data_IF_233386373031
#
_entry.id   IF_233386373031
#
_cell.length_a   1.000
_cell.length_b   1.000
_cell.length_c   1.000
_cell.angle_alpha   90.00
_cell.angle_beta   90.00
_cell.angle_gamma   90.00
#
_symmetry.space_group_name_H-M   'P 1'
#
loop_
_entity.id
_entity.type
_entity.pdbx_description
1 polymer ?
#
# COMPACT_ATOMS: atom_id res chain seq x y z
N UNK A 1 -4.97 12.25 -28.60
CA UNK A 1 -4.43 12.95 -28.25
C UNK A 1 -4.32 13.82 -26.93
N UNK A 2 -3.57 14.11 -26.48
CA UNK A 2 -3.72 14.49 -24.83
C UNK A 2 -4.90 16.15 -25.40
N UNK A 3 -5.52 16.07 -24.22
CA UNK A 3 -6.57 17.06 -23.88
C UNK A 3 -5.82 18.49 -23.87
N UNK A 4 -6.40 19.80 -23.81
CA UNK A 4 -5.55 21.14 -23.30
C UNK A 4 -5.34 21.10 -21.59
N UNK A 5 -6.34 20.63 -21.31
CA UNK A 5 -6.51 20.34 -19.66
C UNK A 5 -5.35 19.01 -19.19
N UNK A 6 -5.34 18.72 -19.93
CA UNK A 6 -3.90 17.41 -19.47
C UNK A 6 -2.99 18.33 -19.91
N UNK A 7 -2.56 18.80 -20.61
CA UNK A 7 -1.00 19.45 -20.83
C UNK A 7 -0.95 20.62 -19.90
N UNK A 8 -2.24 21.33 -19.95
CA UNK A 8 -1.77 22.55 -18.83
C UNK A 8 -1.25 21.84 -17.43
N UNK A 9 -2.58 20.64 -16.96
CA UNK A 9 -1.75 19.95 -15.82
C UNK A 9 -0.97 19.55 -15.69
N UNK A 10 0.08 18.94 -16.88
CA UNK A 10 1.85 18.61 -17.07
C UNK A 10 2.37 19.65 -16.75
N UNK A 11 2.02 20.54 -17.14
CA UNK A 11 2.80 22.19 -17.26
C UNK A 11 2.74 22.49 -15.54
N UNK A 12 1.37 22.68 -15.06
CA UNK A 12 1.44 22.93 -13.49
C UNK A 12 2.46 21.41 -12.68
N UNK A 13 2.22 20.41 -12.53
CA UNK A 13 2.81 19.67 -12.04
C UNK A 13 4.57 20.25 -11.96
N UNK A 14 5.13 20.44 -13.11
CA UNK A 14 6.25 20.57 -13.67
C UNK A 14 6.75 22.02 -14.14
N UNK A 15 5.98 23.37 -13.22
CA UNK A 15 6.05 24.66 -13.31
C UNK A 15 7.49 25.05 -13.40
N UNK A 16 7.89 25.75 -12.27
CA UNK A 16 9.52 26.38 -12.19
C UNK A 16 9.85 25.44 -10.91
N UNK A 17 11.74 26.21 -11.38
CA UNK A 17 12.70 25.60 -10.24
C UNK A 17 12.20 25.93 -8.93
N UNK A 18 11.66 26.79 -8.69
CA UNK A 18 11.12 27.62 -7.40
C UNK A 18 9.89 27.97 -6.83
N UNK A 19 8.72 27.72 -7.68
CA UNK A 19 7.25 27.68 -7.48
C UNK A 19 6.52 26.78 -8.61
N UNK A 20 5.65 25.79 -7.35
CA UNK A 20 5.02 25.28 -7.90
C UNK A 20 3.82 25.73 -8.41
N UNK A 21 2.99 24.77 -9.79
CA UNK A 21 1.92 25.37 -10.50
C UNK A 21 0.46 25.67 -9.35
N UNK A 22 -0.47 25.65 -9.78
CA UNK A 22 -1.89 25.87 -8.66
C UNK A 22 -1.85 24.52 -8.09
N UNK A 23 -1.83 23.22 -9.52
CA UNK A 23 -2.42 22.54 -9.20
C UNK A 23 -2.10 21.46 -8.09
N UNK A 24 0.16 21.50 -8.12
CA UNK A 24 0.80 21.11 -7.50
C UNK A 24 0.59 22.05 -6.23
N UNK A 25 0.56 22.91 -6.26
CA UNK A 25 0.45 23.66 -4.79
C UNK A 25 -0.93 23.08 -4.07
N UNK A 26 -2.14 22.85 -4.75
CA UNK A 26 -3.51 22.28 -4.15
C UNK A 26 -3.21 20.70 -3.62
N UNK A 27 -2.63 20.43 -4.17
CA UNK A 27 -2.18 18.92 -3.97
C UNK A 27 -1.58 19.19 -2.42
N UNK A 28 -0.26 20.03 -2.30
CA UNK A 28 0.20 19.82 -1.45
C UNK A 28 -0.49 20.78 0.13
N UNK A 29 -0.92 21.63 -0.50
CA UNK A 29 -1.66 22.26 0.57
C UNK A 29 -2.70 21.24 1.27
N UNK A 30 -3.78 20.20 0.51
CA UNK A 30 -4.41 19.33 0.79
C UNK A 30 -4.00 18.50 1.53
N UNK A 31 -2.97 18.01 1.39
CA UNK A 31 -1.98 17.06 1.79
C UNK A 31 -1.60 17.49 3.21
N UNK A 32 -0.50 18.59 3.52
CA UNK A 32 -0.36 19.00 4.71
C UNK A 32 -1.00 18.91 5.85
N UNK A 33 -2.68 20.05 5.13
CA UNK A 33 -4.07 20.23 5.74
C UNK A 33 -4.07 19.04 6.21
N UNK A 34 -4.84 17.87 5.62
CA UNK A 34 -5.62 16.54 6.12
C UNK A 34 -4.45 15.52 7.34
N UNK A 35 -3.08 15.77 7.04
CA UNK A 35 -2.58 15.51 7.91
C UNK A 35 -2.40 16.37 8.97
N UNK A 36 -2.23 16.90 9.41
CA UNK A 36 -2.50 18.03 10.38
C UNK A 36 -3.76 18.34 11.08
N UNK A 37 -4.70 17.73 10.36
CA UNK A 37 -6.16 17.18 10.77
C UNK A 37 -6.93 15.91 11.07
N UNK A 38 -5.62 15.46 11.16
CA UNK A 38 -6.33 13.96 11.20
C UNK A 38 -6.48 13.15 12.19
N UNK A 39 -6.10 13.63 13.56
CA UNK A 39 -6.97 13.62 14.81
C UNK A 39 -8.77 13.81 14.98
N UNK A 40 -9.41 15.02 13.88
CA UNK A 40 -10.36 15.12 14.23
C UNK A 40 -11.59 14.36 14.00
N UNK A 41 -10.68 13.02 12.75
CA UNK A 41 -11.62 11.99 12.59
C UNK A 41 -11.71 10.84 13.10
N UNK A 42 -11.02 10.45 14.17
CA UNK A 42 -10.72 9.13 15.06
C UNK A 42 -11.54 8.95 15.85
N UNK A 43 -12.32 10.17 16.97
CA UNK A 43 -13.12 10.28 17.60
C UNK A 43 -14.77 9.95 17.63
N UNK A 44 -14.94 8.57 17.82
CA UNK A 44 -16.65 8.54 18.04
C UNK A 44 -17.29 10.10 18.68
N UNK A 45 -17.94 11.01 18.08
CA UNK A 45 -18.75 11.71 18.38
C UNK A 45 -19.53 11.58 19.44
N UNK A 46 -18.98 12.08 20.72
CA UNK A 46 -19.75 11.97 22.15
C UNK A 46 -20.57 13.43 21.79
N UNK A 47 -19.78 14.29 21.06
CA UNK A 47 -20.18 15.69 20.75
C UNK A 47 -20.86 16.03 19.01
N UNK A 48 -21.96 16.21 18.94
CA UNK A 48 -21.79 16.85 17.43
C UNK A 48 -20.89 17.70 16.96
N UNK A 49 -19.51 18.06 16.73
CA UNK A 49 -19.35 18.43 15.94
C UNK A 49 -19.00 18.07 14.53
N UNK A 50 -20.25 18.10 13.99
CA UNK A 50 -20.56 17.65 12.54
C UNK A 50 -19.79 17.95 11.49
N UNK A 51 -18.54 19.26 11.47
CA UNK A 51 -18.43 20.24 10.81
C UNK A 51 -16.86 19.60 10.20
N UNK A 52 -16.40 19.50 11.25
CA UNK A 52 -14.84 19.20 11.46
C UNK A 52 -14.32 17.86 10.47
N UNK A 53 -14.81 16.56 10.97
CA UNK A 53 -15.20 15.66 10.15
C UNK A 53 -15.46 15.46 8.24
N UNK A 54 -16.39 16.15 8.29
CA UNK A 54 -17.14 16.00 7.23
C UNK A 54 -16.24 17.01 6.38
N UNK A 55 -15.56 18.43 6.88
CA UNK A 55 -14.81 19.01 6.01
C UNK A 55 -13.71 18.15 5.67
N UNK A 56 -13.15 17.26 6.76
CA UNK A 56 -12.04 16.61 6.86
C UNK A 56 -12.46 15.26 5.29
N UNK A 57 -13.32 14.85 5.41
CA UNK A 57 -13.79 13.99 4.36
C UNK A 57 -14.04 14.55 2.99
N UNK A 58 -14.40 15.90 2.67
CA UNK A 58 -14.60 16.74 1.76
C UNK A 58 -13.03 16.96 0.74
N UNK A 59 -12.29 17.55 1.79
CA UNK A 59 -11.16 17.72 1.22
C UNK A 59 -10.18 16.63 1.13
N UNK A 60 -10.62 15.47 2.02
CA UNK A 60 -9.85 14.00 1.29
C UNK A 60 -10.40 13.58 -0.12
N UNK A 61 -11.74 13.52 -0.09
CA UNK A 61 -12.02 13.16 -1.35
C UNK A 61 -11.31 14.41 -2.40
N UNK A 62 -11.36 15.44 -2.64
CA UNK A 62 -10.75 16.63 -3.20
C UNK A 62 -9.41 16.28 -3.61
N UNK A 63 -8.71 15.86 -2.88
CA UNK A 63 -7.14 15.28 -2.76
C UNK A 63 -7.08 14.03 -3.35
N UNK A 64 -8.34 12.86 -3.44
CA UNK A 64 -8.58 11.90 -4.08
C UNK A 64 -8.36 11.84 -5.22
N UNK A 65 -9.18 12.42 -6.03
CA UNK A 65 -9.45 12.92 -7.53
C UNK A 65 -8.13 13.88 -8.04
N UNK A 66 -7.59 14.68 -7.30
CA UNK A 66 -6.28 14.72 -8.07
C UNK A 66 -5.24 14.04 -8.41
N UNK A 67 -5.66 13.19 -7.22
CA UNK A 67 -4.18 12.23 -7.60
C UNK A 67 -4.80 11.14 -8.71
N UNK A 68 -5.90 10.89 -8.86
CA UNK A 68 -6.75 9.90 -9.97
C UNK A 68 -6.30 11.00 -11.08
N UNK A 69 -6.72 12.43 -11.21
CA UNK A 69 -6.37 12.47 -12.20
C UNK A 69 -4.91 12.55 -13.02
N UNK A 70 -3.98 13.04 -11.79
CA UNK A 70 -2.58 12.66 -12.36
C UNK A 70 -2.20 11.35 -12.82
N UNK A 71 -2.90 10.22 -12.14
CA UNK A 71 -2.70 8.77 -12.44
C UNK A 71 -3.07 8.84 -14.00
N UNK A 72 -4.82 9.21 -14.15
CA UNK A 72 -4.96 9.14 -15.58
C UNK A 72 -4.23 9.73 -16.58
N UNK A 73 -3.73 11.20 -16.28
CA UNK A 73 -2.68 11.90 -17.26
C UNK A 73 -1.65 10.99 -17.33
N UNK A 74 -1.45 10.34 -16.60
CA UNK A 74 0.45 9.51 -16.86
C UNK A 74 -0.14 8.22 -18.25
N UNK A 75 -1.04 7.52 -17.78
CA UNK A 75 -1.73 6.56 -18.43
C UNK A 75 -2.15 7.19 -19.92
N UNK A 76 -2.94 8.56 -20.18
CA UNK A 76 -3.04 8.86 -21.39
C UNK A 76 -1.51 9.46 -21.86
N UNK A 77 -0.63 10.28 -21.14
CA UNK A 77 0.67 10.43 -21.69
C UNK A 77 1.35 9.34 -22.36
N UNK A 78 1.24 7.87 -21.82
CA UNK A 78 1.99 6.81 -22.22
C UNK A 78 1.52 6.31 -23.56
N UNK A 79 0.28 6.75 -23.34
CA UNK A 79 -0.87 5.64 -24.50
C UNK A 79 -0.15 6.86 -25.75
N UNK A 80 -0.23 8.48 -25.81
CA UNK A 80 -0.64 9.42 -26.75
C UNK A 80 0.40 10.18 -27.15
N UNK A 81 1.67 10.47 -26.06
CA UNK A 81 2.58 11.08 -26.54
C UNK A 81 3.65 10.73 -27.27
N UNK A 82 4.13 11.43 -28.07
CA UNK A 82 4.80 10.78 -29.23
C UNK A 82 6.79 10.51 -28.76
N UNK A 83 7.32 9.49 -29.37
CA UNK A 83 8.52 8.50 -28.47
C UNK A 83 9.87 9.25 -27.96
N UNK A 84 9.97 10.39 -28.44
CA UNK A 84 10.64 11.02 -27.82
C UNK A 84 10.32 11.87 -26.58
N UNK A 85 9.12 12.37 -26.72
CA UNK A 85 8.78 13.36 -25.41
C UNK A 85 8.71 12.23 -24.13
N UNK A 86 8.09 11.28 -24.61
CA UNK A 86 7.81 10.00 -23.50
C UNK A 86 9.12 9.80 -23.03
N UNK A 87 10.08 9.34 -23.71
CA UNK A 87 11.10 8.94 -22.74
C UNK A 87 11.82 9.76 -21.93
N UNK A 88 11.83 11.11 -22.63
CA UNK A 88 12.39 12.44 -21.89
C UNK A 88 11.96 12.66 -20.41
N UNK A 89 10.23 12.39 -20.47
CA UNK A 89 9.26 13.09 -19.46
C UNK A 89 8.54 11.76 -18.54
N UNK A 90 8.81 10.69 -19.19
CA UNK A 90 8.46 9.40 -18.05
C UNK A 90 9.35 9.50 -17.09
N UNK A 91 10.18 9.96 -16.63
CA UNK A 91 10.35 9.04 -15.11
C UNK A 91 10.41 10.12 -14.24
N UNK A 92 9.93 11.55 -14.89
CA UNK A 92 9.15 12.27 -13.83
C UNK A 92 7.98 12.28 -13.84
N UNK A 93 6.92 11.71 -14.34
CA UNK A 93 5.71 11.34 -14.37
C UNK A 93 5.39 10.12 -13.77
N UNK A 94 6.18 9.21 -13.28
CA UNK A 94 6.42 8.34 -13.31
C UNK A 94 6.91 8.20 -11.32
N UNK A 95 7.27 8.73 -11.15
CA UNK A 95 7.69 9.23 -9.48
C UNK A 95 6.65 10.18 -9.48
N UNK A 96 6.66 10.99 -9.82
CA UNK A 96 4.88 11.85 -8.93
C UNK A 96 3.63 10.92 -9.12
N UNK A 97 2.99 10.29 -10.09
CA UNK A 97 1.92 8.99 -10.06
C UNK A 97 2.77 7.97 -8.64
N UNK A 98 3.81 7.43 -8.57
CA UNK A 98 3.84 6.79 -8.15
C UNK A 98 4.00 7.24 -6.32
N UNK A 99 4.57 8.34 -5.71
CA UNK A 99 4.42 9.33 -4.70
C UNK A 99 2.98 9.21 -4.29
N UNK A 100 2.02 10.13 -5.47
CA UNK A 100 0.78 10.20 -5.33
C UNK A 100 -0.46 8.98 -5.11
N UNK A 101 0.36 7.91 -5.57
CA UNK A 101 -0.66 6.88 -5.36
C UNK A 101 -0.42 6.63 -3.59
N UNK A 102 0.87 6.14 -3.42
CA UNK A 102 1.10 5.61 -1.64
C UNK A 102 0.28 7.24 -0.78
N UNK A 103 0.66 8.07 -1.28
CA UNK A 103 -0.07 9.75 -0.64
C UNK A 103 -1.33 9.39 -0.80
N UNK A 104 -2.19 9.12 -1.77
CA UNK A 104 -3.81 8.75 -1.39
C UNK A 104 -3.71 7.80 -0.65
N UNK A 105 -3.54 6.70 -1.11
CA UNK A 105 -3.78 5.52 0.13
C UNK A 105 -3.62 5.76 1.57
N UNK A 106 -2.38 6.69 2.12
CA UNK A 106 -1.52 6.84 2.92
C UNK A 106 -3.43 7.83 3.69
N UNK A 107 -3.72 8.97 2.87
CA UNK A 107 -4.61 9.77 3.30
C UNK A 107 -6.21 9.00 3.62
N UNK A 108 -6.23 7.96 2.88
CA UNK A 108 -7.79 7.08 2.67
C UNK A 108 -7.70 5.85 4.42
N UNK A 109 -5.84 5.59 4.36
CA UNK A 109 -5.92 5.37 5.84
C UNK A 109 -6.13 5.93 7.38
N UNK A 110 -5.64 7.52 7.06
CA UNK A 110 -5.49 8.36 8.37
C UNK A 110 -7.39 8.05 8.40
N UNK A 111 -8.04 8.28 6.98
CA UNK A 111 -9.61 8.27 7.27
C UNK A 111 -10.23 7.50 8.34
N UNK A 112 -9.62 6.11 7.76
CA UNK A 112 -10.28 5.04 8.73
C UNK A 112 -9.90 4.63 10.57
N UNK A 113 -9.01 5.44 10.46
CA UNK A 113 -7.98 5.28 11.81
C UNK A 113 -9.05 5.90 13.38
N UNK A 114 -8.72 5.21 14.13
CA UNK A 114 -9.05 5.71 15.46
C UNK A 114 -7.90 6.06 16.02
N UNK A 115 -7.09 7.09 15.38
CA UNK A 115 -5.88 7.45 15.96
C UNK A 115 -6.05 8.50 17.36
N UNK A 116 -5.30 7.60 18.38
CA UNK A 116 -5.93 8.63 19.98
C UNK A 116 -4.82 9.19 20.07
N UNK A 117 -3.44 9.37 19.56
CA UNK A 117 -2.10 10.03 19.78
C UNK A 117 -1.61 10.49 18.31
N UNK A 118 -0.58 11.54 18.55
CA UNK A 118 -0.23 12.74 18.12
C UNK A 118 0.88 12.59 17.37
N UNK A 119 0.72 12.01 15.62
CA UNK A 119 1.35 11.22 14.58
C UNK A 119 2.54 12.45 15.21
N UNK A 120 3.38 11.88 15.73
CA UNK A 120 4.72 13.43 15.25
C UNK A 120 5.60 12.93 14.43
N UNK A 121 5.56 14.03 13.36
CA UNK A 121 6.44 14.25 12.46
C UNK A 121 8.00 14.14 13.04
N UNK A 122 8.85 13.12 13.30
CA UNK A 122 10.31 13.35 13.30
C UNK A 122 10.60 13.51 12.58
N UNK A 123 11.28 14.88 12.52
CA UNK A 123 12.15 16.07 11.60
C UNK A 123 13.71 15.22 11.15
N UNK A 124 13.60 13.96 10.98
CA UNK A 124 14.44 13.03 10.51
C UNK A 124 15.28 13.38 9.79
N UNK A 125 14.84 13.70 9.17
CA UNK A 125 14.77 13.47 7.00
C UNK A 125 16.06 14.79 6.97
N UNK A 126 17.40 14.62 6.23
CA UNK A 126 17.63 15.54 6.09
C UNK A 126 17.86 16.66 4.97
N UNK A 127 17.56 17.97 4.63
CA UNK A 127 17.05 18.65 3.96
C UNK A 127 17.34 18.36 2.12
N UNK A 128 18.74 17.90 2.11
CA UNK A 128 19.20 17.66 0.96
C UNK A 128 19.32 16.70 0.63
N UNK A 129 18.72 15.71 1.27
CA UNK A 129 18.79 14.40 0.86
C UNK A 129 17.61 13.78 -0.24
N UNK A 130 16.18 15.09 -0.62
CA UNK A 130 15.30 15.11 -0.76
C UNK A 130 15.44 15.46 -2.24
N UNK A 131 14.96 14.69 -3.30
CA UNK A 131 15.18 15.54 -4.27
C UNK A 131 14.36 17.07 -4.14
N UNK A 132 14.46 17.89 -4.88
CA UNK A 132 13.42 19.46 -5.72
C UNK A 132 12.41 19.38 -6.17
N UNK A 133 11.15 19.89 -5.67
CA UNK A 133 10.44 20.09 -6.59
C UNK A 133 9.02 19.82 -5.68
N UNK A 134 7.87 19.17 -6.65
CA UNK A 134 6.78 18.91 -5.76
C UNK A 134 7.09 17.47 -5.54
N UNK A 135 7.70 16.36 -6.05
CA UNK A 135 8.06 14.94 -5.39
C UNK A 135 8.53 15.15 -4.14
N UNK A 136 9.63 16.22 -4.12
CA UNK A 136 10.62 15.86 -2.60
C UNK A 136 9.79 16.50 -1.66
N UNK A 137 8.96 17.65 -1.83
CA UNK A 137 7.54 18.09 -0.98
C UNK A 137 6.85 16.72 -0.62
N UNK A 138 6.11 16.02 -1.11
CA UNK A 138 5.14 15.25 -1.28
C UNK A 138 5.84 14.03 -0.47
N UNK A 139 7.35 13.63 -0.86
CA UNK A 139 8.25 12.48 -0.12
C UNK A 139 8.05 12.86 1.28
N UNK A 140 8.97 14.35 2.02
CA UNK A 140 8.63 14.90 2.74
C UNK A 140 7.81 14.82 4.03
N UNK A 141 6.48 14.92 3.61
CA UNK A 141 5.58 14.58 3.96
C UNK A 141 4.99 13.16 4.83
N UNK A 142 5.07 12.34 3.89
CA UNK A 142 5.20 11.03 4.16
C UNK A 142 6.16 10.88 5.32
N UNK A 143 5.75 9.94 6.49
CA UNK A 143 6.50 9.63 7.26
C UNK A 143 7.56 8.20 7.13
N UNK A 144 7.83 8.58 6.26
CA UNK A 144 8.88 7.15 5.74
C UNK A 144 10.29 7.44 6.24
N UNK A 145 10.90 7.11 7.25
CA UNK A 145 11.89 7.11 7.42
C UNK A 145 13.39 7.66 6.66
N UNK A 146 14.73 8.02 7.17
CA UNK A 146 15.54 8.81 6.00
C UNK A 146 15.99 7.34 4.47
N UNK A 147 15.55 6.51 4.68
CA UNK A 147 15.58 5.51 3.83
C UNK A 147 14.82 6.23 2.21
N UNK A 148 16.10 6.87 2.19
CA UNK A 148 16.22 7.23 0.30
C UNK A 148 16.11 6.72 -0.62
N UNK A 149 16.47 4.92 -0.40
CA UNK A 149 16.46 4.33 -1.33
C UNK A 149 15.06 3.62 -1.80
N UNK A 150 14.35 4.10 -1.05
CA UNK A 150 12.21 3.59 -1.02
C UNK A 150 12.05 4.48 -2.62
N UNK A 151 12.74 5.19 -2.72
CA UNK A 151 12.07 6.18 -3.49
C UNK A 151 13.09 6.58 -4.97
N UNK A 152 14.67 5.73 -4.59
CA UNK A 152 15.47 5.74 -5.59
C UNK A 152 15.31 5.13 -6.86
N UNK A 153 14.76 4.86 -7.99
CA UNK A 153 14.59 3.50 -8.66
C UNK A 153 14.69 4.00 -10.18
N UNK A 154 15.45 3.39 -11.00
CA UNK A 154 15.02 3.36 -12.47
C UNK A 154 13.22 3.22 -13.10
N UNK A 155 13.06 4.03 -13.36
CA UNK A 155 11.04 3.61 -14.38
C UNK A 155 11.88 2.58 -15.10
N UNK A 156 11.12 1.79 -15.36
CA UNK A 156 10.70 0.81 -16.16
C UNK A 156 11.03 1.35 -17.54
N UNK A 157 11.67 0.52 -18.46
CA UNK A 157 12.42 1.05 -19.84
C UNK A 157 10.87 1.13 -20.62
N UNK A 158 9.91 -0.13 -20.53
CA UNK A 158 9.03 0.35 -20.97
C UNK A 158 7.96 1.03 -20.25
N UNK A 159 7.32 1.93 -20.61
CA UNK A 159 6.39 2.70 -19.90
C UNK A 159 5.01 1.58 -20.07
N UNK A 160 4.15 1.00 -19.19
CA UNK A 160 2.90 0.75 -18.93
C UNK A 160 1.89 1.77 -18.82
N UNK A 161 0.84 1.67 -19.60
CA UNK A 161 -0.36 2.47 -19.46
C UNK A 161 -1.59 2.22 -18.33
N UNK A 162 -0.83 0.89 -17.61
CA UNK A 162 -1.94 0.61 -16.83
C UNK A 162 -2.53 1.62 -15.40
N UNK A 163 -3.58 1.52 -15.34
CA UNK A 163 -3.83 2.22 -14.41
C UNK A 163 -4.30 1.32 -12.90
N UNK A 164 -3.42 2.13 -11.56
CA UNK A 164 -3.43 1.18 -10.62
C UNK A 164 -4.36 2.01 -9.51
N UNK A 165 -4.93 1.54 -8.72
CA UNK A 165 -5.76 1.92 -7.66
C UNK A 165 -4.78 1.49 -6.19
N UNK A 166 -4.50 2.00 -4.91
CA UNK A 166 -3.84 1.67 -4.13
C UNK A 166 -4.77 1.71 -2.60
N UNK A 167 -5.44 1.20 -2.19
CA UNK A 167 -6.37 1.24 -1.14
C UNK A 167 -6.24 0.43 0.27
N UNK A 168 -6.82 1.07 0.92
CA UNK A 168 -6.97 0.25 2.39
C UNK A 168 -7.74 -0.70 2.34
N UNK A 169 -8.07 -1.89 3.40
CA UNK A 169 -8.54 -3.10 3.48
C UNK A 169 -9.94 -2.50 3.80
N UNK A 170 -11.02 -2.74 2.54
CA UNK A 170 -12.18 -2.40 3.30
C UNK A 170 -13.22 -3.53 3.86
N UNK A 171 -14.14 -3.59 5.01
CA UNK A 171 -14.97 -4.41 5.33
C UNK A 171 -15.30 -5.58 4.42
N UNK A 172 -16.18 -4.80 3.55
CA UNK A 172 -16.83 -5.51 2.39
C UNK A 172 -15.81 -6.75 1.15
N UNK A 173 -14.46 -6.53 2.00
CA UNK A 173 -13.20 -7.55 1.04
C UNK A 173 -13.14 -8.54 2.36
N UNK A 174 -13.84 -8.55 3.64
CA UNK A 174 -13.85 -9.18 4.14
C UNK A 174 -14.74 -10.38 4.79
N UNK A 175 -15.83 -10.37 3.87
CA UNK A 175 -16.92 -11.36 4.21
C UNK A 175 -16.94 -12.52 3.11
N UNK A 176 -16.27 -13.68 3.82
CA UNK A 176 -16.35 -14.81 2.82
C UNK A 176 -17.37 -15.30 2.45
N UNK A 177 -18.63 -14.62 3.12
CA UNK A 177 -19.63 -15.50 3.07
C UNK A 177 -21.37 -14.59 2.09
N UNK A 178 -21.27 -13.05 1.92
CA UNK A 178 -21.90 -12.22 1.24
C UNK A 178 -22.61 -12.89 -0.49
N UNK A 179 -22.09 -13.59 -1.37
CA UNK A 179 -22.17 -14.21 -2.20
C UNK A 179 -22.05 -15.64 -2.85
N UNK A 180 -23.24 -16.45 -3.05
CA UNK A 180 -23.65 -17.25 -3.62
C UNK A 180 -24.21 -17.44 -4.94
N UNK A 181 -24.29 -16.20 -5.23
CA UNK A 181 -25.64 -16.08 -6.90
C UNK A 181 -24.74 -15.16 -7.57
N UNK A 182 -23.86 -14.27 -7.86
CA UNK A 182 -23.29 -13.64 -9.06
C UNK A 182 -22.44 -14.41 -9.17
N UNK A 183 -22.23 -15.30 -10.47
CA UNK A 183 -21.27 -15.60 -11.25
C UNK A 183 -20.64 -14.20 -11.95
N UNK A 184 -20.02 -13.50 -11.34
CA UNK A 184 -19.20 -12.11 -12.11
C UNK A 184 -18.22 -11.81 -12.02
N UNK A 185 -17.17 -11.17 -12.24
CA UNK A 185 -15.62 -11.25 -12.56
C UNK A 185 -15.29 -10.40 -10.95
N UNK A 186 -15.87 -10.15 -10.58
CA UNK A 186 -15.15 -9.35 -8.72
C UNK A 186 -15.20 -10.05 -7.87
N UNK A 187 -15.96 -10.98 -7.35
CA UNK A 187 -16.51 -11.11 -5.97
C UNK A 187 -15.51 -12.56 -5.53
N UNK A 188 -14.18 -12.86 -5.74
CA UNK A 188 -12.88 -13.78 -5.60
C UNK A 188 -11.63 -13.63 -5.90
N UNK A 189 -11.24 -12.46 -4.89
CA UNK A 189 -10.11 -12.12 -5.46
C UNK A 189 -8.65 -12.74 -4.33
N UNK A 190 -8.92 -13.27 -2.98
CA UNK A 190 -7.46 -14.03 -2.85
C UNK A 190 -7.78 -15.21 -2.97
N UNK A 191 -9.02 -15.75 -4.33
CA UNK A 191 -8.80 -16.92 -4.96
C UNK A 191 -8.66 -17.29 -6.65
N UNK A 192 -8.55 -15.93 -7.22
CA UNK A 192 -7.89 -15.47 -8.73
C UNK A 192 -7.29 -15.09 -9.26
N UNK A 193 -6.15 -14.86 -8.30
CA UNK A 193 -5.01 -14.79 -8.61
C UNK A 193 -3.54 -15.99 -7.41
N UNK A 194 -4.48 -16.64 -6.81
CA UNK A 194 -3.39 -17.48 -6.26
C UNK A 194 -4.58 -19.08 -6.26
N UNK A 195 -4.59 -19.41 -7.35
CA UNK A 195 -4.52 -20.89 -7.76
C UNK A 195 -3.47 -21.66 -8.05
N UNK A 196 -3.38 -22.69 -7.78
CA UNK A 196 -4.43 -23.77 -7.44
C UNK A 196 -4.58 -23.98 -6.03
N UNK A 197 -4.91 -23.17 -5.00
CA UNK A 197 -4.89 -23.11 -3.89
C UNK A 197 -5.33 -21.81 -3.11
N UNK A 198 -6.96 -22.19 -2.61
CA UNK A 198 -7.66 -21.32 -1.55
C UNK A 198 -6.60 -20.99 -0.37
N UNK A 199 -5.97 -22.20 -0.07
CA UNK A 199 -5.04 -22.43 0.91
C UNK A 199 -3.57 -21.33 0.66
N UNK A 200 -3.38 -21.21 -0.14
CA UNK A 200 -1.91 -19.98 -0.26
C UNK A 200 -2.31 -18.65 -0.04
N UNK A 201 -3.77 -18.39 -0.41
CA UNK A 201 -4.33 -16.94 0.12
C UNK A 201 -3.73 -17.14 2.25
N UNK A 202 -5.11 -17.74 2.56
CA UNK A 202 -4.61 -18.28 4.03
C UNK A 202 -3.22 -18.68 4.45
N UNK A 203 -2.44 -18.92 4.05
CA UNK A 203 -1.04 -19.11 4.13
C UNK A 203 -0.09 -17.76 4.83
N UNK A 204 -0.27 -17.08 3.98
CA UNK A 204 0.24 -15.85 4.52
C UNK A 204 -0.39 -14.31 4.96
N UNK A 205 -1.59 -14.27 4.52
CA UNK A 205 -2.37 -12.99 4.42
C UNK A 205 -3.41 -13.32 5.71
N UNK A 206 -3.78 -14.86 5.62
CA UNK A 206 -5.37 -15.08 6.43
C UNK A 206 -4.86 -14.60 8.67
N UNK A 207 -3.89 -14.57 8.69
CA UNK A 207 -3.42 -13.72 10.24
C UNK A 207 -3.28 -12.69 10.36
N UNK A 208 -2.85 -11.86 9.23
CA UNK A 208 -2.76 -9.84 9.28
C UNK A 208 -4.22 -10.13 9.08
N UNK A 209 -5.50 -10.92 8.26
CA UNK A 209 -6.46 -10.09 7.85
C UNK A 209 -7.30 -10.34 9.25
N UNK A 210 -6.92 -11.21 10.00
CA UNK A 210 -7.76 -11.37 11.45
C UNK A 210 -7.15 -10.33 12.34
N UNK A 211 -6.25 -10.84 12.41
CA UNK A 211 -5.34 -10.04 13.77
C UNK A 211 -5.18 -8.50 13.40
N UNK A 212 -4.80 -7.82 12.25
CA UNK A 212 -3.69 -6.48 12.06
C UNK A 212 -4.60 -6.09 10.50
N UNK A 213 -6.06 -6.13 10.16
CA UNK A 213 -6.51 -5.65 9.27
C UNK A 213 -6.35 -4.49 9.22
N UNK A 214 -6.51 -3.57 10.08
CA UNK A 214 -5.62 -1.87 10.20
C UNK A 214 -4.59 -1.72 9.27
N UNK A 215 -3.22 -2.23 9.07
CA UNK A 215 -2.21 -1.96 8.35
C UNK A 215 -2.34 -3.30 7.08
N UNK A 216 -3.65 -3.33 6.80
CA UNK A 216 -4.05 -4.09 5.32
C UNK A 216 -4.15 -3.42 4.39
N UNK A 217 -3.34 -3.30 3.19
CA UNK A 217 -3.25 -2.51 2.01
C UNK A 217 -3.34 -3.65 0.46
N UNK A 218 -4.29 -2.85 -0.36
CA UNK A 218 -4.60 -3.61 -1.61
C UNK A 218 -4.37 -2.75 -2.59
N UNK A 219 -3.96 -3.28 -3.69
CA UNK A 219 -3.24 -2.63 -4.97
C UNK A 219 -4.01 -3.66 -5.91
N UNK A 220 -4.87 -2.93 -6.97
CA UNK A 220 -6.00 -2.83 -7.72
C UNK A 220 -5.44 -2.42 -8.99
N UNK A 221 -5.68 -3.26 -10.27
CA UNK A 221 -5.63 -2.57 -11.65
C UNK A 221 -6.87 -2.91 -12.31
N UNK A 222 -7.08 -2.91 -13.52
CA UNK A 222 -8.23 -3.12 -14.34
C UNK A 222 -8.83 -4.16 -14.53
N UNK A 223 -8.11 -5.47 -14.32
CA UNK A 223 -8.06 -6.76 -14.14
C UNK A 223 -8.29 -7.52 -12.67
N UNK A 224 -8.46 -6.35 -11.83
CA UNK A 224 -8.78 -6.54 -10.16
C UNK A 224 -7.58 -6.26 -9.56
N UNK A 225 -7.63 -6.82 -8.00
CA UNK A 225 -6.86 -6.73 -7.12
C UNK A 225 -5.59 -7.50 -8.02
N UNK A 226 -4.29 -7.03 -7.51
CA UNK A 226 -3.02 -7.31 -8.44
C UNK A 226 -2.12 -7.43 -7.20
N UNK A 227 -1.77 -6.85 -5.94
CA UNK A 227 -0.99 -6.67 -5.03
C UNK A 227 -1.52 -6.81 -3.48
N UNK A 228 -0.96 -6.63 -2.30
CA UNK A 228 -1.26 -6.81 -1.45
C UNK A 228 0.22 -6.21 -0.11
N UNK A 229 -0.40 -5.27 0.84
CA UNK A 229 0.84 -5.20 1.69
C UNK A 229 0.22 -5.61 3.13
N UNK A 230 0.75 -6.08 4.25
CA UNK A 230 0.80 -6.33 5.60
C UNK A 230 1.19 -6.16 6.33
N UNK A 231 0.89 -5.48 7.56
CA UNK A 231 1.59 -5.32 8.28
C UNK A 231 1.05 -5.75 10.00
N UNK A 232 2.31 -5.66 10.97
CA UNK A 232 1.73 -5.54 12.17
C UNK A 232 2.30 -5.17 13.22
N UNK A 233 1.78 -3.78 13.91
CA UNK A 233 3.07 -3.05 14.87
C UNK A 233 3.41 -3.76 15.59
N UNK A 234 2.84 -4.29 16.29
CA UNK A 234 3.96 -5.22 17.29
C UNK A 234 3.92 -6.48 17.01
N UNK A 235 4.86 -6.92 16.84
CA UNK A 235 5.37 -8.58 16.25
C UNK A 235 5.26 -9.43 16.82
N UNK A 236 5.61 -9.27 18.58
CA UNK A 236 5.73 -9.87 19.55
C UNK A 236 4.54 -10.23 20.01
N UNK A 237 3.37 -9.56 20.24
CA UNK A 237 1.94 -9.97 20.25
C UNK A 237 1.45 -10.31 18.54
N UNK A 238 1.50 -10.07 18.02
CA UNK A 238 0.93 -10.72 16.62
C UNK A 238 1.35 -12.12 16.45
N UNK A 239 2.72 -12.48 16.78
CA UNK A 239 3.45 -13.80 16.77
C UNK A 239 2.24 -14.59 17.61
N UNK A 240 2.58 -14.27 19.21
CA UNK A 240 1.90 -15.07 20.21
C UNK A 240 0.28 -15.27 19.84
N UNK A 241 -0.40 -14.50 19.38
CA UNK A 241 -1.57 -14.40 18.68
C UNK A 241 -1.96 -15.03 18.08
N UNK A 242 -1.10 -15.05 16.99
CA UNK A 242 -1.06 -15.70 15.21
C UNK A 242 -0.68 -17.88 16.01
N UNK A 243 -0.04 -17.96 16.88
CA UNK A 243 0.06 -19.14 17.52
C UNK A 243 -0.69 -19.81 18.86
N UNK A 244 -1.37 -18.62 18.90
CA UNK A 244 -2.43 -19.40 20.20
C UNK A 244 -3.95 -19.32 20.01
N UNK A 245 -4.10 -18.52 18.70
CA UNK A 245 -5.89 -18.27 18.75
C UNK A 245 -5.38 -18.72 17.18
N UNK A 246 -5.41 -18.00 16.36
CA UNK A 246 -5.42 -18.30 14.56
C UNK A 246 -4.74 -19.86 13.93
N UNK A 247 -3.47 -20.12 14.12
CA UNK A 247 -3.56 -21.16 14.05
C UNK A 247 -4.03 -22.21 14.26
N UNK A 248 -4.73 -22.19 15.80
CA UNK A 248 -5.33 -23.70 16.01
C UNK A 248 -6.48 -23.51 15.51
N UNK A 249 -7.34 -22.47 15.26
CA UNK A 249 -8.30 -22.40 14.44
C UNK A 249 -8.90 -22.49 12.76
N UNK A 250 -7.50 -22.54 12.30
CA UNK A 250 -6.79 -22.67 10.79
C UNK A 250 -6.68 -24.63 10.80
N UNK A 251 -6.31 -24.88 12.11
CA UNK A 251 -5.91 -26.46 11.88
C UNK A 251 -6.96 -26.92 12.12
N UNK A 252 -7.88 -26.40 12.88
CA UNK A 252 -9.11 -27.14 13.02
C UNK A 252 -10.16 -27.02 11.90
N UNK A 253 -9.88 -25.92 11.12
CA UNK A 253 -10.62 -25.46 9.39
C UNK A 253 -10.38 -26.41 8.59
N UNK A 254 -8.81 -26.90 9.01
CA UNK A 254 -8.23 -27.37 7.51
C UNK A 254 -7.14 -28.69 8.20
N UNK A 255 -8.04 -29.66 8.74
CA UNK A 255 -7.55 -31.00 9.37
C UNK A 255 -6.35 -31.56 8.14
N UNK A 256 -5.32 -32.29 8.72
CA UNK A 256 -3.96 -32.96 7.57
C UNK A 256 -4.47 -33.55 7.02
N UNK A 257 -5.79 -34.58 7.12
CA UNK A 257 -6.38 -35.74 6.45
C UNK A 257 -6.99 -35.04 5.02
N UNK A 258 -7.44 -33.85 5.16
CA UNK A 258 -8.53 -33.17 3.81
C UNK A 258 -7.29 -33.17 2.65
N UNK A 259 -5.91 -33.01 2.79
CA UNK A 259 -5.14 -32.80 1.39
C UNK A 259 -5.58 -34.35 0.37
N UNK A 260 -5.50 -35.38 1.17
CA UNK A 260 -6.45 -36.89 0.52
C UNK A 260 -7.98 -36.36 -0.37
N UNK A 261 -8.78 -35.66 -0.02
CA UNK A 261 -10.20 -35.46 -0.40
C UNK A 261 -10.46 -34.49 -1.29
N UNK A 262 -9.90 -33.06 -1.30
CA UNK A 262 -10.03 -31.97 -2.14
C UNK A 262 -8.64 -31.55 -2.53
N UNK A 263 -7.67 -31.89 -3.90
CA UNK A 263 -6.48 -31.41 -4.16
C UNK A 263 -6.59 -30.32 -4.71
N UNK A 264 -8.16 -29.43 -4.79
CA UNK A 264 -8.05 -28.01 -5.14
C UNK A 264 -7.32 -27.03 -3.56
N UNK A 265 -7.14 -27.90 -2.75
CA UNK A 265 -6.34 -27.02 -1.50
C UNK A 265 -4.83 -27.07 -1.89
N UNK A 266 -4.52 -27.65 -2.25
CA UNK A 266 -2.94 -27.91 -2.70
C UNK A 266 -1.98 -28.63 -1.58
N UNK A 267 -1.70 -29.59 -1.86
CA UNK A 267 -1.35 -30.61 0.07
C UNK A 267 -0.37 -29.89 0.66
N UNK A 268 0.19 -28.94 -0.20
CA UNK A 268 1.77 -27.87 0.57
C UNK A 268 0.83 -26.98 1.37
N UNK A 269 -0.06 -26.51 1.13
CA UNK A 269 -0.26 -25.21 2.18
C UNK A 269 -1.04 -25.92 3.06
N UNK A 270 -1.64 -26.91 3.30
CA UNK A 270 -1.61 -27.96 4.27
C UNK A 270 -0.59 -28.41 4.87
N UNK A 271 0.11 -28.58 4.58
CA UNK A 271 1.43 -28.58 5.18
C UNK A 271 2.05 -27.58 5.67
N UNK A 272 2.12 -26.11 5.05
CA UNK A 272 2.59 -25.08 5.73
C UNK A 272 1.81 -24.57 6.98
N UNK A 273 0.77 -24.88 7.15
CA UNK A 273 -0.50 -24.51 8.43
C UNK A 273 -0.17 -25.58 9.17
N UNK A 274 0.66 -27.15 9.62
CA UNK A 274 0.65 -27.69 10.04
C UNK A 274 2.46 -27.83 10.44
N UNK A 275 2.96 -27.35 9.99
CA UNK A 275 4.44 -27.26 9.89
C UNK A 275 4.64 -26.12 11.40
N UNK A 276 5.79 -26.15 11.84
CA UNK A 276 6.23 -25.28 12.96
C UNK A 276 6.48 -24.08 12.72
N UNK A 277 6.58 -22.61 12.98
CA UNK A 277 6.76 -21.65 12.38
C UNK A 277 8.17 -21.25 13.08
N UNK A 278 9.21 -20.76 12.17
CA UNK A 278 10.41 -20.36 12.71
C UNK A 278 10.23 -19.31 13.50
N UNK A 279 11.00 -19.59 15.07
CA UNK A 279 11.37 -18.70 15.63
C UNK A 279 12.15 -17.86 15.18
N UNK A 280 11.59 -16.62 15.42
CA UNK A 280 11.97 -15.04 15.09
C UNK A 280 12.96 -14.34 16.77
N UNK A 281 14.35 -14.65 16.32
CA UNK A 281 15.35 -14.27 17.38
C UNK A 281 14.91 -13.17 18.25
N UNK A 282 14.82 -13.08 19.89
CA UNK A 282 14.13 -11.74 20.66
C UNK A 282 15.17 -10.33 20.15
N UNK A 283 16.33 -10.54 19.66
CA UNK A 283 17.40 -9.62 19.55
C UNK A 283 16.40 -8.69 18.11
N UNK A 284 16.05 -9.53 16.92
CA UNK A 284 15.40 -8.65 16.10
C UNK A 284 14.09 -8.14 16.38
N UNK A 285 13.33 -8.87 17.15
CA UNK A 285 12.24 -8.24 17.49
C UNK A 285 12.45 -6.80 18.63
N UNK A 286 13.43 -6.59 19.51
CA UNK A 286 13.86 -5.21 20.09
C UNK A 286 14.47 -4.65 19.25
N UNK A 287 14.82 -4.42 17.88
CA UNK A 287 15.16 -3.67 16.59
C UNK A 287 14.33 -3.39 15.98
N UNK A 288 13.61 -4.24 15.82
CA UNK A 288 12.62 -4.49 14.58
C UNK A 288 11.04 -5.09 14.81
N UNK A 289 10.38 -3.39 15.54
CA UNK A 289 9.34 -4.17 16.36
C UNK A 289 7.61 -4.29 15.54
N UNK A 290 7.96 -4.15 14.22
CA UNK A 290 6.75 -4.33 13.24
C UNK A 290 7.04 -5.36 12.30
N UNK A 291 6.08 -6.57 11.77
CA UNK A 291 6.10 -7.45 10.89
C UNK A 291 5.36 -7.33 9.69
N UNK A 292 6.11 -6.87 8.75
CA UNK A 292 5.72 -6.44 7.22
C UNK A 292 6.11 -7.68 6.53
N UNK A 293 4.48 -8.12 4.88
CA UNK A 293 4.56 -8.80 4.18
C UNK A 293 4.06 -8.07 3.00
N UNK A 294 4.50 -8.48 1.68
CA UNK A 294 4.25 -8.24 0.88
C UNK A 294 4.11 -8.70 -0.49
N UNK A 295 3.26 -8.58 -1.15
CA UNK A 295 3.24 -9.51 -2.38
C UNK A 295 2.40 -8.88 -3.55
N UNK A 296 2.80 -8.59 -4.80
CA UNK A 296 2.31 -8.43 -5.96
C UNK A 296 2.28 -10.02 -6.95
N UNK A 297 1.05 -9.72 -7.89
CA UNK A 297 0.66 -10.65 -8.80
C UNK A 297 1.51 -10.55 -9.78
N UNK A 298 2.20 -11.69 -10.58
CA UNK A 298 3.50 -11.93 -11.63
C UNK A 298 3.27 -10.82 -13.02
N UNK A 299 1.67 -10.58 -12.87
CA UNK A 299 1.18 -9.53 -13.81
C UNK A 299 1.67 -8.38 -14.01
N UNK A 300 1.77 -7.63 -12.36
CA UNK A 300 2.08 -6.32 -12.54
C UNK A 300 3.77 -6.27 -12.92
N UNK A 301 4.09 -5.87 -13.80
CA UNK A 301 5.29 -5.58 -14.56
C UNK A 301 6.32 -4.09 -14.31
N UNK A 302 5.31 -3.55 -13.97
CA UNK A 302 5.94 -2.01 -12.77
C UNK A 302 6.11 -2.23 -11.42
N UNK A 303 7.63 -2.14 -11.31
CA UNK A 303 8.00 -1.71 -9.94
C UNK A 303 7.61 -0.63 -9.46
N UNK A 304 6.99 0.56 -10.28
CA UNK A 304 6.34 1.77 -8.95
C UNK A 304 5.45 1.22 -7.96
N UNK A 305 4.18 1.02 -8.37
CA UNK A 305 2.99 0.21 -7.88
C UNK A 305 3.09 -0.43 -6.31
N UNK A 306 4.27 -1.03 -6.96
CA UNK A 306 4.77 -2.37 -5.65
C UNK A 306 5.13 -1.75 -4.50
N UNK A 307 6.46 -0.45 -4.53
CA UNK A 307 6.59 0.46 -3.92
C UNK A 307 5.88 1.04 -3.12
N UNK A 308 4.84 2.53 -3.58
CA UNK A 308 3.77 2.70 -3.56
C UNK A 308 2.87 1.89 -2.06
N UNK A 309 3.04 0.68 -2.35
CA UNK A 309 2.18 -0.56 -1.36
C UNK A 309 3.29 -0.15 -0.42
N UNK A 310 4.59 -0.37 -0.89
CA UNK A 310 5.78 -0.60 0.74
C UNK A 310 5.09 0.82 1.33
N UNK A 311 5.64 1.95 0.72
CA UNK A 311 6.05 3.53 1.07
C UNK A 311 4.74 3.93 2.11
N UNK A 312 3.65 2.94 1.34
CA UNK A 312 2.03 3.63 2.35
C UNK A 312 2.09 2.82 3.86
N UNK A 313 2.76 1.47 3.66
CA UNK A 313 2.32 0.45 4.70
C UNK A 313 3.82 0.95 5.67
N UNK A 314 4.47 1.40 5.56
CA UNK A 314 5.95 1.81 6.49
C UNK A 314 5.80 3.32 6.38
N UNK A 315 4.20 3.75 6.44
CA UNK A 315 4.42 5.33 6.89
C UNK A 315 3.20 5.34 7.39
N UNK A 316 2.52 4.43 7.44
CA UNK A 316 1.22 3.96 8.54
C UNK A 316 1.78 3.67 10.21
N UNK A 317 3.24 2.32 9.11
CA UNK A 317 3.55 1.69 10.69
C UNK A 317 3.95 2.68 11.96
N UNK A 318 5.18 3.64 10.84
CA UNK A 318 5.60 5.01 11.44
C UNK A 318 4.92 5.90 11.93
N UNK A 319 3.82 6.05 11.25
CA UNK A 319 3.12 7.15 12.14
C UNK A 319 2.54 6.42 13.30
N UNK A 320 2.34 4.56 13.66
CA UNK A 320 1.49 4.51 14.96
C UNK A 320 2.87 4.28 15.69
N UNK A 321 4.11 5.07 15.74
CA UNK A 321 5.35 4.95 16.67
C UNK A 321 6.25 3.92 16.24
N UNK A 322 6.42 3.00 15.04
CA UNK A 322 7.34 2.08 14.72
C UNK A 322 8.58 2.33 14.68
N UNK A 323 9.36 1.72 14.96
CA UNK A 323 10.89 2.41 15.10
C UNK A 323 11.76 1.31 14.00
N UNK A 324 11.35 0.20 13.24
CA UNK A 324 11.76 -0.49 12.60
C UNK A 324 10.97 -2.21 12.15
N UNK A 325 11.29 -2.40 10.90
CA UNK A 325 10.38 -3.80 10.20
C UNK A 325 11.16 -4.80 9.98
N UNK A 326 10.44 -6.02 10.15
CA UNK A 326 11.02 -6.78 9.25
C UNK A 326 10.37 -7.82 8.78
N UNK A 327 10.57 -8.27 7.69
CA UNK A 327 9.86 -9.46 6.81
C UNK A 327 10.50 -10.62 6.99
N UNK A 328 9.43 -11.88 6.65
CA UNK A 328 10.41 -13.68 6.56
C UNK A 328 9.86 -13.78 5.42
N UNK A 329 11.16 -14.02 4.22
CA UNK A 329 11.09 -14.71 3.29
C UNK A 329 11.71 -15.80 3.17
N UNK A 330 11.06 -16.83 1.81
CA UNK A 330 11.69 -18.26 2.10
C UNK A 330 13.05 -17.85 1.05
N UNK A 331 14.10 -18.26 1.19
CA UNK A 331 15.38 -18.71 0.57
C UNK A 331 15.28 -18.65 -0.92
N UNK A 332 13.98 -19.44 -1.31
CA UNK A 332 13.88 -20.10 -2.59
C UNK A 332 13.21 -18.85 -3.54
N UNK A 333 12.85 -18.25 -2.60
CA UNK A 333 12.29 -16.91 -3.22
C UNK A 333 13.00 -15.79 -3.31
N UNK A 334 13.56 -15.92 -4.60
CA UNK A 334 14.73 -14.72 -4.98
C UNK A 334 14.02 -13.71 -5.65
N UNK A 335 12.78 -13.66 -5.83
CA UNK A 335 12.32 -12.85 -6.45
C UNK A 335 11.83 -11.26 -5.31
N UNK A 336 11.07 -12.02 -4.40
CA UNK A 336 10.65 -11.48 -3.18
C UNK A 336 12.32 -11.31 -2.78
N UNK A 337 13.15 -11.49 -2.27
CA UNK A 337 14.83 -11.04 -1.84
C UNK A 337 15.12 -10.28 -2.37
N UNK A 338 15.32 -10.13 -4.01
CA UNK A 338 15.52 -8.89 -4.54
C UNK A 338 14.47 -7.88 -4.85
N UNK A 339 13.26 -7.98 -4.25
CA UNK A 339 12.50 -6.48 -4.42
C UNK A 339 12.80 -6.21 -2.59
N UNK A 340 12.72 -7.22 -2.10
CA UNK A 340 13.32 -6.18 -0.18
C UNK A 340 14.52 -6.03 -0.38
N UNK A 341 15.30 -6.81 -1.01
CA UNK A 341 16.80 -6.23 -0.61
C UNK A 341 16.95 -4.44 -1.30
N UNK A 342 16.31 -4.23 -2.98
CA UNK A 342 16.23 -2.46 -2.78
C UNK A 342 15.61 -2.31 -2.44
N UNK A 343 14.62 -2.25 -1.26
CA UNK A 343 13.77 -1.23 -0.42
C UNK A 343 15.03 -0.78 0.44
N UNK A 344 15.68 -1.25 0.65
CA UNK A 344 16.92 -0.61 1.62
C UNK A 344 17.00 -1.67 3.25
#
# INVERSE_FOLDING_TARGET
PLTLEEVQMLVELFYLPYHHGPQAQHLLEHFQWLWANSFSVGVPAAVPDVCGGTRWRGRAQAFQLLCAQTCHLHSRFVSSAGRALLYDLHPYLWDIRNILLAAGAFVLWLGCQSTTAPILLGGDAEPWARRGGLFGELQALLPVGNSCDLFYHPPPLFPSSQVYILRPLLPLDKEEDVWPELSGPGAGWLRAQLSPAPALAGRLLGSFLSLSPEYTFVLEDEDGPCGYAAGALCAEGFLQQRDSSWLPAIRHKYPRDLGTAAPALGQEALLFFHAEPPAVPPAVLRRFPSLVQLGTAPRVLDVGPSRSLAICLLSALRANGSRGVFCQVSDSDRQQLSFYSKLG
#
